data_IF_365726260362
#
_entry.id   IF_365726260362
#
_cell.length_a   1.000
_cell.length_b   1.000
_cell.length_c   1.000
_cell.angle_alpha   90.00
_cell.angle_beta   90.00
_cell.angle_gamma   90.00
#
_symmetry.space_group_name_H-M   'P 1'
#
loop_
_entity.id
_entity.type
_entity.pdbx_description
1 polymer ?
#
# COMPACT_ATOMS: atom_id res chain seq x y z
N UNK A 1 -17.21 -36.14 18.88
CA UNK A 1 -17.15 -34.78 18.10
C UNK A 1 -15.77 -34.02 18.18
N UNK A 2 -15.39 -33.68 17.07
CA UNK A 2 -14.42 -33.02 17.09
C UNK A 2 -14.76 -31.76 16.20
N UNK A 3 -14.81 -30.52 17.24
CA UNK A 3 -14.67 -28.71 16.56
C UNK A 3 -13.70 -28.97 15.61
N UNK A 4 -14.31 -28.87 14.94
CA UNK A 4 -13.47 -27.98 13.37
C UNK A 4 -13.55 -26.70 13.49
N UNK A 5 -12.91 -25.55 14.22
CA UNK A 5 -12.49 -24.39 13.99
C UNK A 5 -11.75 -24.22 12.57
N UNK A 6 -12.04 -24.69 11.66
CA UNK A 6 -10.56 -24.51 10.71
C UNK A 6 -11.17 -23.52 10.08
N UNK A 7 -11.20 -22.22 9.73
CA UNK A 7 -11.38 -21.14 8.61
C UNK A 7 -10.68 -21.38 7.73
N UNK A 8 -11.54 -22.09 6.90
CA UNK A 8 -11.11 -22.19 5.30
C UNK A 8 -10.55 -21.34 4.66
N UNK A 9 -9.71 -21.42 4.49
CA UNK A 9 -9.06 -20.01 3.37
C UNK A 9 -10.03 -19.69 1.98
N UNK A 10 -10.74 -18.79 1.78
CA UNK A 10 -11.38 -18.47 0.68
C UNK A 10 -11.41 -16.67 0.04
N UNK A 11 -11.87 -17.07 -1.21
CA UNK A 11 -12.15 -15.54 -1.71
C UNK A 11 -12.61 -14.21 -1.26
N UNK A 12 -12.26 -13.26 -0.90
CA UNK A 12 -12.99 -12.57 -0.09
C UNK A 12 -12.53 -12.48 1.67
N UNK A 13 -11.62 -13.63 1.67
CA UNK A 13 -11.16 -13.78 3.56
C UNK A 13 -10.25 -12.86 3.94
N UNK A 14 -9.96 -12.18 4.69
CA UNK A 14 -8.57 -11.65 5.21
C UNK A 14 -8.01 -12.71 5.54
N UNK A 15 -6.52 -13.34 5.17
CA UNK A 15 -5.14 -14.35 5.35
C UNK A 15 -4.14 -13.27 5.67
N UNK A 16 -3.33 -13.83 6.46
CA UNK A 16 -2.16 -13.42 7.04
C UNK A 16 -1.06 -14.56 6.92
N UNK A 17 -0.03 -14.35 6.21
CA UNK A 17 1.43 -14.61 6.13
C UNK A 17 2.36 -15.05 7.23
N UNK A 18 2.59 -15.73 7.66
CA UNK A 18 3.83 -15.61 9.10
C UNK A 18 5.09 -16.03 8.39
N UNK A 19 6.15 -14.90 8.49
CA UNK A 19 7.08 -15.62 8.07
C UNK A 19 8.20 -15.42 9.42
N UNK A 20 8.60 -16.54 9.70
CA UNK A 20 9.72 -16.60 10.53
C UNK A 20 11.33 -15.77 10.84
N UNK A 21 11.54 -15.21 11.18
CA UNK A 21 13.24 -14.22 11.04
C UNK A 21 13.47 -14.25 11.72
N UNK A 22 15.03 -14.22 11.55
CA UNK A 22 16.12 -14.24 12.52
C UNK A 22 16.01 -13.66 13.88
N UNK A 23 16.61 -14.56 14.72
CA UNK A 23 16.57 -13.79 16.57
C UNK A 23 15.02 -14.00 16.98
N UNK A 24 13.91 -15.11 16.27
CA UNK A 24 13.08 -15.63 17.27
C UNK A 24 11.68 -14.41 16.77
N UNK A 25 11.96 -13.18 15.89
CA UNK A 25 10.53 -13.01 15.98
C UNK A 25 10.16 -13.22 14.26
N UNK A 26 8.76 -12.82 13.91
CA UNK A 26 8.01 -12.77 12.67
C UNK A 26 7.33 -11.58 11.86
N UNK A 27 7.73 -11.71 10.99
CA UNK A 27 7.11 -11.01 10.20
C UNK A 27 6.03 -10.90 9.72
N UNK A 28 4.96 -10.53 9.64
CA UNK A 28 3.91 -10.66 8.41
C UNK A 28 3.45 -9.95 7.54
N UNK A 29 2.80 -11.09 6.20
CA UNK A 29 2.34 -10.23 5.34
C UNK A 29 0.47 -10.77 4.96
N UNK A 30 -0.06 -9.58 5.44
CA UNK A 30 -1.48 -9.46 5.12
C UNK A 30 -2.17 -9.25 3.77
N UNK A 31 -3.27 -9.39 4.02
CA UNK A 31 -3.91 -9.00 2.78
C UNK A 31 -4.86 -9.75 2.49
N UNK A 32 -6.10 -9.60 1.51
CA UNK A 32 -7.48 -10.14 1.08
C UNK A 32 -7.21 -11.44 -0.08
N UNK A 33 -7.73 -12.74 0.45
CA UNK A 33 -7.74 -13.94 -0.75
C UNK A 33 -8.11 -13.17 -1.90
N UNK A 34 -7.66 -13.01 -2.97
CA UNK A 34 -8.35 -12.26 -4.35
C UNK A 34 -8.35 -13.10 -5.31
N UNK A 35 -7.78 -14.71 -5.58
CA UNK A 35 -8.15 -15.72 -6.28
C UNK A 35 -7.36 -16.76 -4.92
N UNK A 36 -7.97 -17.74 -5.60
CA UNK A 36 -7.75 -18.92 -4.74
C UNK A 36 -8.08 -20.08 -6.01
N UNK A 37 -7.40 -20.92 -6.00
CA UNK A 37 -7.80 -22.73 -6.84
C UNK A 37 -7.10 -23.74 -6.57
N UNK A 38 -7.48 -25.04 -6.63
CA UNK A 38 -6.56 -26.05 -6.36
C UNK A 38 -5.63 -26.36 -7.77
N UNK A 39 -4.41 -26.38 -8.00
CA UNK A 39 -3.38 -26.83 -9.00
C UNK A 39 -3.07 -28.14 -9.32
N UNK A 40 -3.69 -29.07 -8.13
CA UNK A 40 -3.50 -30.47 -8.37
C UNK A 40 -3.33 -31.20 -7.07
N UNK A 41 -3.79 -32.69 -7.10
CA UNK A 41 -3.50 -33.45 -6.14
C UNK A 41 -2.50 -34.33 -5.75
N UNK A 42 -1.41 -34.58 -4.95
CA UNK A 42 -1.12 -35.69 -4.76
C UNK A 42 -1.31 -36.94 -3.78
N UNK A 43 -1.10 -37.89 -3.92
CA UNK A 43 -1.42 -39.03 -3.04
C UNK A 43 -2.26 -38.90 -1.63
N UNK A 44 -1.65 -37.41 -0.86
CA UNK A 44 -2.13 -37.37 0.53
C UNK A 44 -2.09 -35.98 0.63
N UNK A 45 -2.19 -34.76 -0.26
CA UNK A 45 -1.99 -33.66 0.01
C UNK A 45 -2.59 -32.69 -1.67
N UNK A 46 -3.32 -31.70 -1.35
CA UNK A 46 -3.72 -30.95 -2.31
C UNK A 46 -2.67 -29.63 -2.41
N UNK A 47 -2.66 -29.77 -4.26
CA UNK A 47 -1.40 -28.36 -4.30
C UNK A 47 -2.84 -27.52 -4.44
N UNK A 48 -2.60 -26.17 -3.86
CA UNK A 48 -3.25 -25.06 -4.09
C UNK A 48 -2.36 -23.71 -4.24
N UNK A 49 -3.00 -22.92 -5.19
CA UNK A 49 -2.51 -21.82 -5.60
C UNK A 49 -3.43 -20.16 -4.92
N UNK A 50 -2.79 -19.47 -3.98
CA UNK A 50 -4.09 -18.37 -3.63
C UNK A 50 -2.99 -17.03 -4.07
N UNK A 51 -3.76 -16.12 -4.56
CA UNK A 51 -3.18 -14.74 -4.96
C UNK A 51 -3.71 -13.58 -3.48
N UNK A 52 -3.33 -13.30 -2.93
CA UNK A 52 -3.14 -12.42 -1.64
C UNK A 52 -2.86 -10.93 -2.11
N UNK A 53 -3.78 -10.19 -1.98
CA UNK A 53 -3.74 -8.58 -1.87
C UNK A 53 -3.84 -8.16 -0.95
N UNK A 54 -3.39 -6.89 -0.83
CA UNK A 54 -3.53 -5.65 0.22
C UNK A 54 -4.91 -5.29 -0.26
N UNK A 55 -6.14 -4.58 0.97
CA UNK A 55 -7.34 -4.17 1.15
C UNK A 55 -7.36 -3.34 -0.55
N UNK A 56 -6.20 -2.12 -0.57
CA UNK A 56 -6.41 -1.41 -1.30
C UNK A 56 -6.82 -1.81 -2.91
N UNK A 57 -6.37 -2.80 -3.13
CA UNK A 57 -7.00 -3.63 -4.55
C UNK A 57 -8.66 -3.92 -4.67
N UNK A 58 -9.26 -3.88 -3.67
CA UNK A 58 -10.89 -3.81 -3.87
C UNK A 58 -11.16 -2.04 -4.08
N UNK A 59 -10.74 -1.42 -4.23
CA UNK A 59 -10.28 0.06 -4.70
C UNK A 59 -10.52 -0.21 -6.62
N UNK A 60 -9.99 -1.35 -6.86
CA UNK A 60 -9.82 -1.66 -8.11
C UNK A 60 -11.50 -2.24 -9.12
N UNK A 61 -11.72 -2.31 -7.79
CA UNK A 61 -13.35 -3.07 -8.02
C UNK A 61 -14.51 -1.95 -7.74
N UNK A 62 -14.30 -0.84 -8.10
CA UNK A 62 -15.22 0.11 -7.59
C UNK A 62 -15.03 1.66 -8.76
N UNK A 63 -15.97 2.09 -9.02
CA UNK A 63 -15.62 2.98 -10.39
C UNK A 63 -17.28 4.01 -9.82
N UNK A 64 -17.07 5.38 -9.83
CA UNK A 64 -18.12 6.53 -9.60
C UNK A 64 -17.79 7.58 -10.14
N UNK A 65 -18.81 8.30 -10.19
CA UNK A 65 -19.04 9.57 -10.74
C UNK A 65 -18.82 10.69 -9.32
N UNK A 66 -18.64 11.29 -8.80
CA UNK A 66 -18.44 11.81 -7.75
C UNK A 66 -18.17 13.20 -7.87
N UNK A 67 -18.76 14.23 -6.90
CA UNK A 67 -18.24 15.79 -6.81
C UNK A 67 -17.57 15.65 -5.61
N UNK A 68 -16.76 16.50 -5.09
CA UNK A 68 -15.36 16.91 -3.99
C UNK A 68 -15.36 18.09 -4.00
N UNK A 69 -15.92 18.84 -3.23
CA UNK A 69 -16.12 20.38 -3.33
C UNK A 69 -15.68 20.98 -1.97
N UNK A 70 -14.63 22.06 -2.25
CA UNK A 70 -14.33 22.88 -0.45
C UNK A 70 -13.70 21.60 0.16
N UNK A 71 -12.72 20.87 -0.10
CA UNK A 71 -11.89 19.81 0.87
C UNK A 71 -10.58 19.35 0.27
N UNK A 72 -9.61 19.73 1.29
CA UNK A 72 -8.28 19.07 1.16
C UNK A 72 -8.00 17.46 0.15
N UNK A 73 -7.12 17.50 -0.39
CA UNK A 73 -6.60 16.00 -0.85
C UNK A 73 -6.51 15.06 0.21
N UNK A 74 -6.09 15.65 1.11
CA UNK A 74 -5.79 14.49 2.27
C UNK A 74 -7.27 14.12 2.89
N UNK A 75 -8.48 15.08 3.07
CA UNK A 75 -9.66 15.00 3.16
C UNK A 75 -10.43 13.69 2.51
N UNK A 76 -10.16 14.13 1.23
CA UNK A 76 -10.77 13.34 -0.08
C UNK A 76 -9.91 11.58 0.06
N UNK A 77 -8.71 11.58 0.44
CA UNK A 77 -8.32 10.40 0.42
C UNK A 77 -8.86 9.74 1.12
N UNK A 78 -9.50 10.32 2.83
CA UNK A 78 -10.46 9.49 3.84
C UNK A 78 -11.29 9.52 3.26
N UNK A 79 -12.06 10.22 2.64
CA UNK A 79 -13.77 10.13 2.24
C UNK A 79 -13.51 9.20 1.57
N UNK A 80 -12.74 8.70 0.06
CA UNK A 80 -12.86 7.89 -0.83
C UNK A 80 -12.56 6.32 -0.02
N UNK A 81 -11.24 5.98 0.84
CA UNK A 81 -10.84 5.11 1.18
C UNK A 81 -11.52 4.73 2.55
N UNK A 82 -12.10 5.80 3.18
CA UNK A 82 -12.73 5.21 4.89
C UNK A 82 -14.04 4.35 4.40
N UNK A 83 -14.65 4.28 3.22
CA UNK A 83 -15.70 3.31 3.08
C UNK A 83 -15.21 1.58 2.80
N UNK A 84 -14.01 1.59 2.73
CA UNK A 84 -13.53 0.37 2.71
C UNK A 84 -12.89 -0.17 4.28
N UNK A 85 -13.52 0.54 5.71
CA UNK A 85 -13.50 0.27 6.65
C UNK A 85 -11.60 -0.49 7.12
N UNK A 86 -11.25 0.15 6.33
CA UNK A 86 -10.00 -0.16 6.97
C UNK A 86 -8.86 0.68 7.63
N UNK A 87 -7.67 0.03 8.19
CA UNK A 87 -6.87 1.73 9.14
C UNK A 87 -6.47 2.30 8.22
N UNK A 88 -6.28 3.59 8.62
CA UNK A 88 -5.52 4.48 7.33
C UNK A 88 -5.23 5.42 8.55
N UNK A 89 -3.53 5.78 8.33
CA UNK A 89 -3.17 6.99 9.37
C UNK A 89 -1.97 7.96 8.42
N UNK A 90 -2.66 8.94 9.10
CA UNK A 90 -1.90 10.40 8.41
C UNK A 90 -0.66 10.32 9.29
N UNK A 91 0.15 10.26 8.42
CA UNK A 91 1.73 10.85 8.36
C UNK A 91 1.99 12.32 7.72
N UNK A 92 1.37 13.31 7.55
CA UNK A 92 1.57 14.75 6.94
C UNK A 92 1.75 16.00 7.63
N UNK A 93 3.09 16.35 7.32
CA UNK A 93 3.68 17.55 8.21
C UNK A 93 3.73 18.91 7.62
N UNK A 94 3.12 19.02 6.22
CA UNK A 94 2.68 19.67 5.30
C UNK A 94 1.24 20.37 5.61
N UNK A 95 0.82 21.29 6.02
CA UNK A 95 -0.80 22.09 5.39
C UNK A 95 -1.19 21.88 3.60
N UNK A 96 -2.41 21.45 3.46
CA UNK A 96 -2.69 20.98 2.07
C UNK A 96 -3.52 21.98 1.71
N UNK A 97 -3.83 22.97 0.27
CA UNK A 97 -5.04 23.60 0.06
C UNK A 97 -6.53 23.11 -0.05
N UNK A 98 -7.31 23.72 0.19
CA UNK A 98 -8.62 23.13 -0.14
C UNK A 98 -8.58 23.80 -1.48
N UNK A 99 -9.37 22.15 -2.31
CA UNK A 99 -10.12 22.10 -3.93
C UNK A 99 -10.82 23.02 -4.12
N UNK A 100 -11.80 23.96 -4.92
CA UNK A 100 -13.15 24.09 -4.94
C UNK A 100 -13.99 22.74 -5.26
N UNK A 101 -13.25 22.15 -6.32
CA UNK A 101 -14.35 21.63 -7.08
C UNK A 101 -13.09 19.87 -7.41
N UNK A 102 -12.92 18.74 -7.07
CA UNK A 102 -12.70 17.75 -7.33
C UNK A 102 -13.69 16.55 -7.68
N UNK A 103 -13.24 16.16 -9.01
CA UNK A 103 -14.39 15.36 -9.70
C UNK A 103 -13.71 13.94 -9.66
N UNK A 104 -14.27 13.17 -9.60
CA UNK A 104 -13.84 11.39 -9.95
C UNK A 104 -14.68 11.34 -11.46
N UNK A 105 -14.27 11.00 -12.69
CA UNK A 105 -15.14 10.87 -13.84
C UNK A 105 -14.70 9.35 -14.32
N UNK A 106 -15.31 8.67 -14.10
CA UNK A 106 -15.37 7.03 -14.57
C UNK A 106 -13.77 6.34 -13.97
N UNK A 107 -13.38 6.74 -13.40
CA UNK A 107 -11.90 6.23 -12.94
C UNK A 107 -12.43 5.74 -11.36
N UNK A 108 -11.58 4.23 -11.38
CA UNK A 108 -11.38 3.54 -9.99
C UNK A 108 -11.20 4.22 -9.26
N UNK A 109 -10.97 4.24 -7.98
CA UNK A 109 -10.67 5.14 -6.68
C UNK A 109 -9.32 4.32 -6.69
N UNK A 110 -8.71 3.48 -7.25
CA UNK A 110 -7.66 3.11 -7.14
C UNK A 110 -6.57 4.17 -8.03
N UNK A 111 -7.40 4.63 -9.43
CA UNK A 111 -7.00 5.13 -9.47
C UNK A 111 -7.01 6.88 -9.58
N UNK A 112 -8.41 7.49 -8.95
CA UNK A 112 -8.08 9.20 -8.27
C UNK A 112 -7.45 8.78 -7.38
N UNK A 113 -7.12 8.60 -6.06
CA UNK A 113 -6.33 8.56 -5.51
C UNK A 113 -4.81 8.45 -5.44
N UNK A 114 -4.03 7.82 -5.94
CA UNK A 114 -2.51 8.08 -6.49
C UNK A 114 -2.50 9.00 -7.25
N UNK A 115 -3.48 9.65 -8.29
CA UNK A 115 -3.14 11.05 -9.12
C UNK A 115 -3.14 11.71 -8.34
N UNK A 116 -4.34 12.37 -7.07
CA UNK A 116 -4.15 13.92 -6.46
C UNK A 116 -3.03 13.41 -5.32
N UNK A 117 -2.61 11.93 -4.65
CA UNK A 117 -1.68 12.00 -4.05
C UNK A 117 0.03 12.44 -4.64
N UNK A 118 -0.05 12.12 -6.13
CA UNK A 118 1.26 12.76 -6.79
C UNK A 118 1.04 14.14 -7.01
N UNK A 119 -0.40 14.73 -7.47
CA UNK A 119 -0.52 16.19 -7.64
C UNK A 119 -0.11 17.32 -6.15
N UNK A 120 0.17 16.50 -5.21
CA UNK A 120 -0.01 16.86 -3.68
C UNK A 120 1.78 16.66 -3.28
N UNK A 121 2.18 15.83 -3.82
CA UNK A 121 3.59 15.48 -3.27
C UNK A 121 3.39 14.01 -1.98
N UNK A 122 1.93 13.63 -2.20
CA UNK A 122 1.61 12.55 -1.12
C UNK A 122 2.40 11.20 -1.74
N UNK A 123 3.17 10.04 -0.73
CA UNK A 123 3.18 8.73 -1.08
C UNK A 123 2.65 7.85 0.48
N UNK A 124 2.26 6.87 -0.07
CA UNK A 124 2.20 5.80 0.78
C UNK A 124 2.90 4.65 1.20
N UNK A 125 2.57 3.84 2.04
CA UNK A 125 3.04 2.71 2.40
C UNK A 125 2.59 1.81 3.55
N UNK A 126 2.59 0.59 3.31
CA UNK A 126 2.09 -0.54 4.15
C UNK A 126 2.97 -0.96 5.51
N UNK A 127 2.21 -0.64 6.67
CA UNK A 127 3.03 -1.60 8.17
C UNK A 127 2.33 -2.08 8.62
N UNK A 128 2.62 -2.94 9.62
CA UNK A 128 1.59 -3.89 10.28
C UNK A 128 1.70 -3.58 11.61
N UNK A 129 0.65 -3.54 12.31
CA UNK A 129 0.13 -2.68 13.56
C UNK A 129 0.72 -3.61 14.44
N UNK A 130 0.95 -5.39 14.38
CA UNK A 130 1.29 -5.86 15.53
C UNK A 130 2.78 -5.41 16.19
N UNK A 131 3.56 -4.64 15.48
CA UNK A 131 4.73 -4.40 15.83
C UNK A 131 4.62 -3.10 16.05
N UNK A 132 5.20 -2.40 16.80
CA UNK A 132 5.59 -0.29 16.89
C UNK A 132 6.09 -0.07 15.81
N UNK A 133 6.56 -0.52 15.41
CA UNK A 133 7.59 -0.41 13.95
C UNK A 133 7.11 -0.04 13.14
N UNK A 134 6.93 0.99 12.31
CA UNK A 134 6.46 1.61 11.00
C UNK A 134 7.46 0.91 10.03
N UNK A 135 7.57 1.06 9.30
CA UNK A 135 8.26 0.34 7.74
C UNK A 135 9.38 1.55 7.56
N UNK A 136 9.51 2.58 8.48
CA UNK A 136 10.78 3.39 8.90
C UNK A 136 11.24 3.02 9.75
N UNK A 137 10.93 2.62 10.71
CA UNK A 137 11.84 2.26 12.41
C UNK A 137 12.70 1.11 11.78
N UNK A 138 13.64 1.08 12.89
CA UNK A 138 14.31 0.25 12.84
C UNK A 138 13.70 -1.47 13.39
N UNK A 139 13.91 -2.23 13.05
CA UNK A 139 14.14 -4.04 13.33
C UNK A 139 14.44 -3.90 14.72
N UNK A 140 14.40 -4.57 15.81
CA UNK A 140 15.10 -4.63 17.08
C UNK A 140 15.66 -5.58 16.63
N UNK A 141 16.85 -5.71 17.33
CA UNK A 141 18.41 -6.61 16.73
C UNK A 141 18.90 -6.80 15.02
N UNK A 142 17.98 -5.82 14.10
CA UNK A 142 18.55 -5.81 12.43
C UNK A 142 18.83 -5.26 12.24
N UNK A 143 19.11 -4.07 13.14
CA UNK A 143 19.16 -2.73 12.71
C UNK A 143 19.95 -2.35 11.45
N UNK A 144 21.01 -3.30 11.22
CA UNK A 144 22.04 -3.23 10.34
C UNK A 144 22.09 -4.28 9.58
N UNK A 145 22.17 -4.67 8.21
CA UNK A 145 21.73 -5.86 7.18
C UNK A 145 22.93 -5.66 6.58
N UNK A 146 23.88 -6.48 7.19
CA UNK A 146 25.36 -6.73 6.38
C UNK A 146 25.09 -6.90 5.36
N UNK A 147 26.44 -6.41 4.19
CA UNK A 147 26.53 -6.85 2.46
C UNK A 147 28.11 -7.87 2.93
N UNK A 148 27.70 -9.36 2.15
CA UNK A 148 28.45 -9.39 1.90
C UNK A 148 28.27 -10.42 0.53
N UNK A 149 29.85 -10.13 -0.45
CA UNK A 149 29.80 -11.00 -1.59
C UNK A 149 29.08 -11.70 -1.97
N UNK A 150 28.67 -12.45 -3.39
CA UNK A 150 28.42 -13.56 -3.38
C UNK A 150 29.05 -14.77 -3.12
N UNK A 151 30.48 -14.79 -3.24
CA UNK A 151 31.78 -16.11 -2.35
C UNK A 151 31.41 -16.19 -1.40
N UNK A 152 31.11 -14.82 -0.87
CA UNK A 152 31.24 -15.36 1.32
C UNK A 152 29.61 -15.03 1.72
N UNK A 153 28.78 -14.92 1.13
CA UNK A 153 27.09 -14.75 1.30
C UNK A 153 26.63 -16.05 1.91
N UNK A 154 26.66 -17.07 1.59
CA UNK A 154 26.50 -18.20 2.15
C UNK A 154 27.37 -18.80 3.59
N UNK A 155 28.17 -18.20 4.20
CA UNK A 155 29.23 -18.17 4.73
C UNK A 155 28.85 -17.77 6.09
N UNK A 156 28.30 -16.06 5.53
CA UNK A 156 27.89 -15.29 6.71
C UNK A 156 26.24 -15.69 7.40
N UNK A 157 26.59 -14.64 7.85
CA UNK A 157 25.02 -13.97 8.20
C UNK A 157 24.17 -14.23 7.23
N UNK A 158 22.87 -14.99 7.32
CA UNK A 158 22.02 -15.70 6.10
C UNK A 158 21.03 -14.39 5.92
N UNK A 159 20.86 -13.41 7.13
CA UNK A 159 20.13 -12.00 6.39
C UNK A 159 21.25 -11.08 5.85
N UNK A 160 21.68 -11.17 4.63
CA UNK A 160 22.67 -10.16 4.03
C UNK A 160 22.07 -9.81 2.89
N UNK A 161 22.44 -8.81 2.62
CA UNK A 161 22.84 -7.85 1.10
C UNK A 161 23.93 -8.77 -0.05
N UNK A 162 24.20 -9.20 -0.74
CA UNK A 162 24.61 -10.27 -1.58
C UNK A 162 25.13 -9.35 -3.04
N UNK A 163 23.68 -8.18 -3.54
CA UNK A 163 24.24 -7.57 -4.79
C UNK A 163 23.62 -6.64 -4.86
N UNK A 164 24.57 -5.24 -5.44
CA UNK A 164 24.57 -4.19 -4.94
C UNK A 164 25.12 -3.79 -6.40
N UNK A 165 24.28 -2.90 -7.37
CA UNK A 165 24.31 -1.98 -8.37
C UNK A 165 24.15 -0.58 -8.41
N UNK A 166 25.19 0.38 -8.64
CA UNK A 166 25.11 1.39 -8.90
C UNK A 166 24.12 1.89 -10.27
N UNK A 167 23.58 2.72 -10.39
CA UNK A 167 23.00 3.40 -11.61
C UNK A 167 23.13 4.93 -11.02
N UNK A 168 23.37 5.86 -12.12
CA UNK A 168 23.33 7.01 -12.71
C UNK A 168 22.84 6.98 -14.28
N UNK A 169 21.81 8.25 -14.33
CA UNK A 169 21.12 8.95 -15.56
C UNK A 169 20.65 10.48 -15.72
N UNK A 170 21.05 11.00 -16.55
CA UNK A 170 20.76 12.36 -16.78
C UNK A 170 19.37 12.71 -16.24
N UNK A 171 18.93 13.60 -15.59
CA UNK A 171 17.39 14.65 -15.33
C UNK A 171 17.85 15.53 -15.78
N UNK A 172 16.50 16.22 -16.09
CA UNK A 172 16.24 17.43 -16.07
C UNK A 172 16.55 18.19 -14.68
N UNK A 173 16.94 19.39 -14.69
CA UNK A 173 17.70 20.42 -13.62
C UNK A 173 16.50 21.19 -13.21
N UNK A 174 15.54 21.60 -14.01
CA UNK A 174 14.69 22.49 -13.49
C UNK A 174 12.89 22.54 -14.52
N UNK A 175 11.79 22.42 -13.62
CA UNK A 175 10.44 22.44 -14.03
C UNK A 175 9.69 23.64 -13.55
N UNK A 176 8.99 24.10 -14.81
CA UNK A 176 8.34 25.49 -14.73
C UNK A 176 7.19 25.45 -15.15
N UNK A 177 6.06 25.43 -14.40
CA UNK A 177 4.44 25.54 -14.55
C UNK A 177 4.06 26.96 -14.19
N UNK A 178 3.16 27.15 -15.31
CA UNK A 178 3.05 28.08 -15.55
C UNK A 178 1.01 28.28 -15.87
N UNK A 179 0.02 28.77 -14.55
CA UNK A 179 -1.18 28.23 -14.85
C UNK A 179 -1.84 29.90 -14.64
N UNK A 180 -3.17 29.94 -15.49
CA UNK A 180 -3.66 31.40 -15.66
C UNK A 180 -4.42 31.60 -14.33
N UNK A 181 -4.47 32.32 -13.34
CA UNK A 181 -5.36 32.72 -12.27
C UNK A 181 -6.63 33.17 -12.80
N UNK A 182 -7.39 32.41 -13.00
CA UNK A 182 -8.88 32.85 -13.36
C UNK A 182 -9.69 33.04 -11.97
N UNK A 183 -9.65 34.43 -11.99
CA UNK A 183 -10.46 34.99 -10.71
C UNK A 183 -12.41 34.00 -10.19
N UNK A 184 -12.30 33.83 -9.00
CA UNK A 184 -13.50 32.86 -8.51
C UNK A 184 -14.40 33.95 -8.76
N UNK A 185 -15.39 33.82 -9.87
CA UNK A 185 -16.84 34.56 -9.81
C UNK A 185 -17.82 33.91 -8.84
N UNK A 186 -18.14 34.71 -7.76
CA UNK A 186 -18.90 34.66 -6.62
C UNK A 186 -20.21 34.78 -6.78
N UNK A 187 -20.60 33.21 -7.08
CA UNK A 187 -21.92 32.29 -7.42
C UNK A 187 -22.52 33.14 -6.32
N UNK A 188 -23.20 34.57 -6.18
CA UNK A 188 -24.83 34.89 -5.58
C UNK A 188 -25.87 35.04 -5.88
N UNK A 189 -26.29 34.04 -4.87
CA UNK A 189 -27.50 33.18 -5.15
C UNK A 189 -28.28 34.21 -4.48
N UNK A 190 -29.00 34.87 -6.28
CA UNK A 190 -30.22 35.00 -6.06
C UNK A 190 -32.03 34.45 -5.20
#
# INVERSE_FOLDING_TARGET
MCHWASSCISVNCAATIGIEIQGGGRRFIDGIVTRFGMQGRDHRHYACKTRLSRWLWLETRKSEFRILQNQTVPDIIEQVLGVYGHPLQRKLTRAYRSWDCCVQFNESDCDLVPRWMEHEGIYFFFFFFFFEHASHGALPGDEFIPFYPPEKAGAGDPQNNHARQREQGIKPGRHCSDGPEVARAGMART
#
